data_IF_888143566877
#
_entry.id   IF_888143566877
#
_cell.length_a   1.000
_cell.length_b   1.000
_cell.length_c   1.000
_cell.angle_alpha   90.00
_cell.angle_beta   90.00
_cell.angle_gamma   90.00
#
_symmetry.space_group_name_H-M   'P 1'
#
loop_
_entity.id
_entity.type
_entity.pdbx_description
1 polymer ?
#
# COMPACT_ATOMS: atom_id res chain seq x y z
N UNK A 1 -16.09 -14.54 8.98
CA UNK A 1 -14.77 -14.96 8.77
C UNK A 1 -13.92 -13.37 9.27
N UNK A 2 -12.78 -13.90 9.62
CA UNK A 2 -12.06 -12.69 10.47
C UNK A 2 -10.94 -12.27 9.39
N UNK A 3 -10.78 -10.96 9.39
CA UNK A 3 -9.91 -10.28 9.16
C UNK A 3 -8.81 -10.17 10.14
N UNK A 4 -7.80 -10.93 9.47
CA UNK A 4 -6.38 -10.57 10.31
C UNK A 4 -5.41 -9.61 10.16
N UNK A 5 -5.50 -9.57 8.80
CA UNK A 5 -4.40 -8.44 8.65
C UNK A 5 -4.67 -7.73 7.49
N UNK A 6 -4.26 -6.47 7.32
CA UNK A 6 -4.99 -5.32 6.19
C UNK A 6 -3.69 -4.80 5.82
N UNK A 7 -3.65 -4.81 4.56
CA UNK A 7 -2.76 -3.67 3.29
C UNK A 7 -3.13 -2.71 2.95
N UNK A 8 -2.72 -1.68 2.59
CA UNK A 8 -2.22 -0.54 2.18
C UNK A 8 -1.62 -0.25 1.12
N UNK A 9 -2.24 0.79 0.20
CA UNK A 9 -1.55 1.03 -0.67
C UNK A 9 -1.97 2.61 -1.13
N UNK A 10 -1.31 3.56 -1.91
CA UNK A 10 -1.90 4.82 -2.60
C UNK A 10 -0.78 5.72 -2.95
N UNK A 11 -1.16 6.55 -3.50
CA UNK A 11 -0.25 7.80 -3.19
C UNK A 11 0.19 8.97 -2.05
N UNK A 12 0.41 9.74 -2.69
CA UNK A 12 0.55 10.78 -1.11
C UNK A 12 -0.83 10.73 -0.08
N UNK A 13 -2.20 10.77 -0.90
CA UNK A 13 -3.21 10.82 0.37
C UNK A 13 -3.10 9.44 1.23
N UNK A 14 -2.41 8.23 0.65
CA UNK A 14 -2.29 7.12 1.41
C UNK A 14 -0.64 6.76 1.84
N UNK A 15 -0.18 7.79 2.11
CA UNK A 15 1.40 7.67 2.48
C UNK A 15 1.75 7.08 3.85
N UNK A 16 2.46 5.66 3.80
CA UNK A 16 2.94 5.38 4.84
C UNK A 16 3.67 6.23 6.26
N UNK A 17 4.70 7.28 5.12
CA UNK A 17 5.35 7.79 5.94
C UNK A 17 5.16 8.98 6.40
N UNK A 18 4.03 9.38 6.07
CA UNK A 18 2.91 10.45 7.26
C UNK A 18 2.32 10.62 7.48
N UNK A 19 2.05 10.91 9.02
CA UNK A 19 0.97 10.76 10.16
C UNK A 19 -0.47 11.31 9.70
N UNK A 20 -1.38 10.94 10.01
CA UNK A 20 -2.43 11.78 9.68
C UNK A 20 -3.18 10.85 8.41
N UNK A 21 -2.70 10.26 7.45
CA UNK A 21 -3.35 10.13 6.38
C UNK A 21 -3.94 8.67 6.54
N UNK A 22 -5.13 8.35 5.46
CA UNK A 22 -6.08 7.52 5.52
C UNK A 22 -5.51 6.27 6.22
N UNK A 23 -4.15 5.40 5.54
CA UNK A 23 -4.58 4.10 6.42
C UNK A 23 -3.75 4.47 7.86
N UNK A 24 -3.50 5.52 8.72
CA UNK A 24 -3.36 5.34 9.87
C UNK A 24 -4.31 5.68 10.56
N UNK A 25 -5.69 6.65 10.19
CA UNK A 25 -6.68 6.43 10.39
C UNK A 25 -7.56 5.07 10.47
N UNK A 26 -7.72 4.72 9.63
CA UNK A 26 -7.78 3.19 9.62
C UNK A 26 -7.47 2.59 10.22
N UNK A 27 -6.21 2.32 10.47
CA UNK A 27 -5.28 1.29 11.53
C UNK A 27 -5.51 1.51 12.99
N UNK A 28 -6.01 2.57 13.23
CA UNK A 28 -6.24 3.60 14.46
C UNK A 28 -7.47 3.22 14.82
N UNK A 29 -8.41 2.93 13.89
CA UNK A 29 -10.16 2.44 14.47
C UNK A 29 -10.16 1.03 14.53
N UNK A 30 -9.42 0.39 13.60
CA UNK A 30 -9.31 -0.98 13.69
C UNK A 30 -8.94 -1.39 15.14
N UNK A 31 -8.11 -0.80 14.94
CA UNK A 31 -7.29 -1.77 16.70
C UNK A 31 -7.71 -0.72 17.79
N UNK A 32 -8.53 0.03 17.84
CA UNK A 32 -9.95 0.40 18.55
C UNK A 32 -11.32 -1.01 19.15
N UNK A 33 -10.89 -1.70 18.14
CA UNK A 33 -11.91 -2.44 17.66
C UNK A 33 -11.34 -3.87 17.84
N UNK A 34 -10.61 -4.05 17.12
CA UNK A 34 -9.52 -5.51 17.32
C UNK A 34 -8.14 -4.86 17.06
N UNK A 35 -7.33 -4.91 18.42
CA UNK A 35 -5.95 -5.16 18.47
C UNK A 35 -5.28 -5.97 18.03
N UNK A 36 -5.74 -7.06 17.41
CA UNK A 36 -4.92 -8.16 17.08
C UNK A 36 -4.72 -7.79 15.63
N UNK A 37 -5.41 -7.06 14.84
CA UNK A 37 -5.31 -7.01 13.51
C UNK A 37 -3.82 -6.07 13.26
N UNK A 38 -3.39 -6.69 11.67
CA UNK A 38 -2.06 -6.32 11.66
C UNK A 38 -1.97 -5.65 10.82
N UNK A 39 -1.36 -4.52 10.29
CA UNK A 39 -1.65 -3.48 8.97
C UNK A 39 0.07 -3.59 8.05
N UNK A 40 -0.40 -3.62 7.20
CA UNK A 40 1.14 -3.34 5.95
C UNK A 40 0.90 -2.02 5.37
N UNK A 41 1.62 -1.22 5.46
CA UNK A 41 1.16 0.34 4.95
C UNK A 41 2.39 0.18 4.06
N UNK A 42 1.52 -0.08 2.74
CA UNK A 42 2.86 0.71 1.42
C UNK A 42 2.69 1.76 0.48
N UNK A 43 1.95 2.17 1.28
CA UNK A 43 1.67 4.19 0.33
C UNK A 43 2.80 4.62 0.49
N UNK A 44 2.94 5.36 -0.56
CA UNK A 44 4.28 6.63 -0.54
C UNK A 44 3.93 7.39 -1.94
N UNK A 45 4.14 8.47 -1.09
CA UNK A 45 4.12 10.05 -2.29
C UNK A 45 4.62 9.92 -3.67
N UNK A 46 3.95 10.29 -4.60
CA UNK A 46 4.40 10.37 -5.77
C UNK A 46 4.29 8.83 -6.45
N UNK A 47 3.72 8.14 -5.91
CA UNK A 47 3.57 6.53 -7.03
C UNK A 47 2.62 6.91 -7.94
N UNK A 48 2.58 6.15 -9.01
CA UNK A 48 1.97 5.85 -10.21
C UNK A 48 1.19 4.47 -10.06
N UNK A 49 -0.01 4.27 -10.72
CA UNK A 49 -0.77 2.88 -10.55
C UNK A 49 0.21 1.77 -10.80
N UNK A 50 1.09 1.86 -11.73
CA UNK A 50 1.91 0.72 -11.62
C UNK A 50 2.89 0.09 -10.64
N UNK A 51 3.38 1.17 -10.10
CA UNK A 51 4.20 0.97 -8.75
C UNK A 51 3.29 0.63 -7.68
N UNK A 52 1.79 1.16 -7.36
CA UNK A 52 1.47 0.91 -5.98
C UNK A 52 0.68 -0.69 -6.65
N UNK A 53 0.08 -0.96 -8.10
CA UNK A 53 -0.15 -2.44 -8.00
C UNK A 53 0.94 -3.36 -7.66
N UNK A 54 2.03 -3.10 -8.28
CA UNK A 54 3.48 -4.07 -7.49
C UNK A 54 3.70 -3.98 -6.36
N UNK A 55 3.50 -2.88 -5.70
CA UNK A 55 3.73 -3.17 -3.81
C UNK A 55 2.55 -3.63 -3.18
N UNK A 56 1.14 -3.32 -3.74
CA UNK A 56 0.16 -4.47 -3.35
C UNK A 56 0.23 -5.71 -3.77
N UNK A 57 0.66 -6.55 -4.60
CA UNK A 57 0.50 -7.70 -5.38
C UNK A 57 2.17 -8.17 -4.16
N UNK A 58 3.01 -7.70 -4.14
CA UNK A 58 4.09 -8.28 -3.39
C UNK A 58 3.58 -8.32 -1.78
N UNK A 59 2.78 -7.33 -1.17
CA UNK A 59 2.42 -7.41 0.24
C UNK A 59 1.16 -8.58 -0.08
N UNK A 60 0.64 -8.38 -0.68
CA UNK A 60 -0.34 -9.93 -0.75
C UNK A 60 1.05 -11.63 -0.83
N UNK A 61 1.50 -11.49 -1.45
CA UNK A 61 2.58 -13.11 -1.57
C UNK A 61 3.44 -12.75 -0.57
N UNK A 62 3.70 -11.85 0.24
CA UNK A 62 4.43 -11.97 1.38
C UNK A 62 3.94 -12.42 2.97
N UNK A 63 2.52 -11.53 2.92
CA UNK A 63 1.23 -11.97 3.46
C UNK A 63 1.07 -14.09 3.40
N UNK A 64 0.97 -14.21 2.35
CA UNK A 64 0.55 -15.65 1.51
C UNK A 64 1.51 -16.51 2.53
N UNK A 65 2.93 -16.00 2.23
CA UNK A 65 4.52 -16.52 3.11
C UNK A 65 4.60 -16.99 3.95
N UNK A 66 3.50 -16.17 4.79
CA UNK A 66 3.61 -15.58 5.93
C UNK A 66 2.71 -17.09 7.22
N UNK A 67 2.19 -17.16 6.03
CA UNK A 67 0.60 -18.76 6.48
C UNK A 67 -0.20 -17.86 6.48
N UNK A 68 -0.59 -16.49 5.80
CA UNK A 68 -2.30 -16.28 6.34
C UNK A 68 -2.67 -16.57 4.98
N UNK A 69 -4.12 -17.01 4.67
CA UNK A 69 -5.01 -17.36 4.04
C UNK A 69 -5.92 -16.04 3.49
N UNK A 70 -6.03 -16.25 2.12
CA UNK A 70 -6.64 -14.95 1.32
C UNK A 70 -7.55 -14.47 2.03
N UNK A 71 -8.73 -15.27 2.65
CA UNK A 71 -9.94 -14.90 3.54
C UNK A 71 -9.53 -14.77 4.94
N UNK A 72 -8.29 -13.86 4.94
CA UNK A 72 -7.54 -13.66 6.17
C UNK A 72 -7.68 -11.92 5.65
N UNK A 73 -7.34 -11.83 4.85
CA UNK A 73 -6.34 -10.37 4.42
C UNK A 73 -7.58 -9.51 4.05
N UNK A 74 -7.23 -8.40 4.26
CA UNK A 74 -8.45 -7.04 3.52
C UNK A 74 -7.06 -6.27 2.65
N UNK A 75 -7.57 -5.36 1.55
CA UNK A 75 -6.91 -4.96 0.61
C UNK A 75 -7.47 -3.68 0.58
N UNK A 76 -6.83 -2.62 0.89
CA UNK A 76 -7.62 -1.29 0.27
C UNK A 76 -6.61 -0.35 0.04
N UNK A 77 -7.16 0.20 -1.10
CA UNK A 77 -5.88 0.94 -2.22
C UNK A 77 -6.45 2.65 -2.66
N UNK A 78 -5.53 3.63 -2.41
CA UNK A 78 -6.08 4.63 -3.42
C UNK A 78 -5.47 4.46 -4.72
N UNK A 79 -5.91 4.69 -5.89
CA UNK A 79 -5.12 4.94 -7.06
C UNK A 79 -4.44 6.12 -7.18
N UNK A 80 -3.50 6.42 -7.68
CA UNK A 80 -3.21 7.65 -8.27
C UNK A 80 -4.32 8.09 -9.24
N UNK A 81 -4.28 9.39 -10.07
CA UNK A 81 -4.95 9.96 -10.37
C UNK A 81 -4.41 9.43 -12.24
N UNK A 82 -5.03 9.43 -13.41
CA UNK A 82 -4.87 8.80 -14.54
C UNK A 82 -3.39 9.45 -15.19
N UNK A 83 -3.06 10.43 -15.03
CA UNK A 83 -1.90 11.27 -15.80
C UNK A 83 -1.12 11.05 -14.70
N UNK A 84 -0.95 10.06 -13.97
CA UNK A 84 0.23 10.16 -12.93
C UNK A 84 0.93 8.74 -13.45
N UNK A 85 2.34 8.44 -13.82
CA UNK A 85 3.04 7.22 -14.33
C UNK A 85 4.09 6.61 -13.67
N UNK A 86 4.38 5.95 -13.24
CA UNK A 86 5.66 5.14 -12.65
C UNK A 86 6.94 4.79 -14.24
N UNK A 87 8.18 5.49 -13.57
CA UNK A 87 8.97 5.57 -14.63
C UNK A 87 10.14 4.18 -14.41
N UNK A 88 10.25 3.77 -14.87
CA UNK A 88 11.51 2.77 -14.79
C UNK A 88 12.74 3.02 -15.41
N UNK A 89 13.87 3.76 -14.48
CA UNK A 89 14.77 5.04 -15.37
C UNK A 89 16.11 4.48 -14.73
N UNK A 90 17.17 4.29 -15.73
CA UNK A 90 18.25 3.92 -15.47
C UNK A 90 19.01 5.26 -15.59
N UNK A 91 20.39 5.18 -14.70
CA UNK A 91 20.64 6.74 -14.67
C UNK A 91 20.97 7.05 -16.19
N UNK A 92 20.96 7.18 -17.35
CA UNK A 92 21.56 7.13 -18.48
C UNK A 92 19.71 7.57 -18.67
N UNK A 93 18.15 7.32 -18.69
CA UNK A 93 17.36 7.34 -19.21
C UNK A 93 16.65 8.90 -17.71
N UNK A 94 17.64 8.92 -16.69
CA UNK A 94 16.95 9.87 -15.82
C UNK A 94 17.62 11.29 -16.56
N UNK A 95 19.05 11.51 -16.96
CA UNK A 95 19.60 12.44 -17.10
C UNK A 95 18.45 12.69 -18.43
N UNK A 96 17.99 12.44 -19.61
CA UNK A 96 17.44 12.22 -20.84
C UNK A 96 16.14 12.98 -20.12
N UNK A 97 15.42 12.62 -19.40
CA UNK A 97 14.03 12.81 -18.98
C UNK A 97 13.49 13.73 -18.30
N UNK A 98 14.65 14.35 -17.48
CA UNK A 98 14.44 15.47 -16.58
C UNK A 98 15.00 16.90 -17.62
#
# INVERSE_FOLDING_TARGET
>A
MKIKHIITAGCSFGDAYTPWTWPHHLEAHTKSIDPNVTFDHRGMGHQGQELIQKKVTHAIMEALDSGLKPEEMGVTVSWSGNDRKTWYITNQDYINDI
#
